data_IF_888444095838
#
_entry.id   IF_888444095838
#
_cell.length_a   1.000
_cell.length_b   1.000
_cell.length_c   1.000
_cell.angle_alpha   90.00
_cell.angle_beta   90.00
_cell.angle_gamma   90.00
#
_symmetry.space_group_name_H-M   'P 1'
#
loop_
_entity.id
_entity.type
_entity.pdbx_description
1 polymer ?
#
# COMPACT_ATOMS: atom_id res chain seq x y z
N UNK A 1 36.72 45.79 28.70
CA UNK A 1 35.35 45.39 29.50
C UNK A 1 34.74 44.39 27.72
N UNK A 2 34.92 42.74 28.97
CA UNK A 2 34.97 41.50 28.59
C UNK A 2 33.43 41.31 28.61
N UNK A 3 33.12 40.88 27.24
CA UNK A 3 31.19 40.46 27.70
C UNK A 3 31.29 38.91 27.44
N UNK A 4 30.88 38.16 28.56
CA UNK A 4 31.37 36.48 28.51
C UNK A 4 30.04 36.06 27.46
N UNK A 5 30.44 35.02 26.83
CA UNK A 5 30.03 34.29 26.23
C UNK A 5 28.87 33.26 26.47
N UNK A 6 27.41 33.12 26.74
CA UNK A 6 26.42 32.39 26.76
C UNK A 6 25.98 31.46 25.42
N UNK A 7 26.42 29.83 25.54
CA UNK A 7 26.08 29.28 24.52
C UNK A 7 24.74 28.24 24.63
N UNK A 8 23.25 29.27 23.98
CA UNK A 8 21.88 28.97 24.45
C UNK A 8 21.88 27.52 24.10
N UNK A 9 21.78 26.53 24.95
CA UNK A 9 21.42 25.03 24.30
C UNK A 9 20.13 24.71 24.46
N UNK A 10 19.83 24.89 23.19
CA UNK A 10 18.57 24.44 22.78
C UNK A 10 18.15 23.17 22.77
N UNK A 11 17.81 22.64 23.60
CA UNK A 11 17.21 21.17 23.96
C UNK A 11 16.23 20.82 23.04
N UNK A 12 16.18 19.88 22.12
CA UNK A 12 15.53 19.24 21.23
C UNK A 12 14.72 18.44 21.91
N UNK A 13 13.90 18.25 22.69
CA UNK A 13 12.85 17.45 23.10
C UNK A 13 12.12 16.91 21.68
N UNK A 14 12.62 15.43 21.10
CA UNK A 14 12.09 15.05 20.44
C UNK A 14 11.01 14.29 21.16
N UNK A 15 9.37 14.97 21.51
CA UNK A 15 8.40 13.83 21.48
C UNK A 15 7.87 12.66 20.66
N UNK A 16 8.59 11.78 21.00
CA UNK A 16 8.20 10.25 20.18
C UNK A 16 6.51 10.52 19.54
N UNK A 17 6.55 11.07 18.13
CA UNK A 17 5.08 10.18 17.53
C UNK A 17 4.79 9.15 17.60
N UNK A 18 3.90 8.73 18.86
CA UNK A 18 2.84 7.44 18.39
C UNK A 18 2.78 7.22 17.25
N UNK A 19 3.92 6.30 16.63
CA UNK A 19 4.06 5.81 15.32
C UNK A 19 2.56 4.99 15.50
N UNK A 20 1.37 4.87 15.27
CA UNK A 20 -0.05 4.12 15.26
C UNK A 20 0.40 3.22 14.19
N UNK A 21 0.82 2.01 14.49
CA UNK A 21 0.73 0.53 13.54
C UNK A 21 0.16 0.83 12.15
N UNK A 22 0.77 1.17 11.23
CA UNK A 22 -0.39 1.08 9.81
C UNK A 22 -0.91 -0.75 9.23
N UNK A 23 -1.69 -0.49 9.62
CA UNK A 23 -2.13 -2.14 9.61
C UNK A 23 -1.54 -2.75 7.99
N UNK A 24 -1.26 -3.80 7.74
CA UNK A 24 -0.48 -4.36 6.54
C UNK A 24 -1.26 -5.78 6.72
N UNK A 25 -1.76 -6.67 5.10
CA UNK A 25 -2.24 -7.57 4.47
C UNK A 25 -1.67 -8.96 5.68
N UNK A 26 -2.25 -9.49 6.72
CA UNK A 26 -1.69 -10.60 6.75
C UNK A 26 -1.26 -11.68 5.73
N UNK A 27 -0.03 -12.30 6.04
CA UNK A 27 0.43 -13.75 5.19
C UNK A 27 1.13 -14.66 5.93
N UNK A 28 0.94 -15.76 5.48
CA UNK A 28 1.78 -17.12 6.20
C UNK A 28 2.93 -17.02 5.61
N UNK A 29 4.10 -17.60 6.14
CA UNK A 29 5.28 -17.74 5.55
C UNK A 29 5.09 -19.20 5.04
N UNK A 30 5.52 -19.59 3.68
CA UNK A 30 5.54 -20.89 2.92
C UNK A 30 6.90 -21.31 2.95
N UNK A 31 8.09 -20.53 2.76
CA UNK A 31 9.51 -21.20 2.85
C UNK A 31 10.49 -19.82 1.91
N UNK A 32 11.30 -19.81 2.29
CA UNK A 32 12.40 -18.78 1.80
C UNK A 32 13.33 -19.06 1.11
N UNK A 33 13.52 -18.73 0.39
CA UNK A 33 14.76 -18.80 -1.07
C UNK A 33 16.41 -18.07 -0.82
N UNK A 34 16.69 -18.08 -1.86
CA UNK A 34 18.15 -17.34 -1.58
C UNK A 34 17.73 -15.78 -2.02
N UNK A 35 18.80 -14.76 -1.63
CA UNK A 35 18.42 -13.64 -1.84
C UNK A 35 17.47 -13.11 -0.99
N UNK A 36 17.32 -13.79 0.40
CA UNK A 36 16.24 -13.47 1.16
C UNK A 36 15.13 -13.42 0.44
N UNK A 37 14.57 -13.83 -0.62
CA UNK A 37 12.68 -14.24 -1.38
C UNK A 37 12.17 -14.72 -0.19
N UNK A 38 11.20 -14.13 -0.11
CA UNK A 38 9.93 -15.46 0.46
C UNK A 38 8.85 -15.63 0.01
N UNK A 39 8.53 -16.76 -0.29
CA UNK A 39 7.18 -17.22 -0.22
C UNK A 39 5.93 -16.95 0.47
N UNK A 40 5.22 -15.91 0.19
CA UNK A 40 4.26 -15.59 1.56
C UNK A 40 2.76 -16.24 0.80
N UNK A 41 1.83 -17.00 1.44
CA UNK A 41 0.32 -17.13 1.04
C UNK A 41 -0.38 -15.98 1.55
N UNK A 42 -0.81 -14.87 1.13
CA UNK A 42 -1.66 -13.95 1.26
C UNK A 42 -3.22 -14.87 1.20
N UNK A 43 -4.30 -14.56 2.41
CA UNK A 43 -5.95 -14.37 2.41
C UNK A 43 -6.25 -13.79 1.14
N UNK A 44 -7.50 -13.65 1.16
CA UNK A 44 -7.99 -12.55 0.29
C UNK A 44 -8.05 -11.47 0.93
N UNK A 45 -8.72 -10.39 0.33
CA UNK A 45 -8.75 -8.63 0.79
C UNK A 45 -9.50 -8.48 -0.01
N UNK A 46 -9.97 -6.79 0.58
CA UNK A 46 -10.36 -6.21 -0.16
C UNK A 46 -9.93 -4.93 -0.53
N UNK A 47 -9.73 -4.19 -1.86
CA UNK A 47 -8.89 -3.44 -2.50
C UNK A 47 -9.63 -2.60 -3.03
N UNK A 48 -9.17 -0.90 -2.32
CA UNK A 48 -9.87 0.36 -4.28
C UNK A 48 -8.75 0.48 -4.84
N UNK A 49 -9.23 0.64 -5.53
CA UNK A 49 -8.16 0.59 -7.07
C UNK A 49 -8.07 1.45 -7.47
N UNK A 50 -7.27 2.71 -8.38
CA UNK A 50 -7.75 3.09 -9.85
C UNK A 50 -6.38 2.82 -10.60
N UNK A 51 -6.73 2.71 -12.40
CA UNK A 51 -6.08 2.60 -13.28
C UNK A 51 -5.74 3.46 -14.17
N UNK A 52 -4.57 4.30 -13.82
CA UNK A 52 -4.38 5.69 -14.63
C UNK A 52 -3.27 4.95 -15.66
N UNK A 53 -3.31 6.24 -16.98
CA UNK A 53 -2.41 5.97 -17.87
C UNK A 53 -0.90 6.23 -17.13
N UNK A 54 0.22 5.53 -18.27
CA UNK A 54 1.67 5.91 -18.03
C UNK A 54 2.43 4.78 -16.39
N UNK A 55 3.31 5.07 -16.70
CA UNK A 55 4.52 3.80 -16.13
C UNK A 55 3.90 3.89 -14.24
N UNK A 56 4.37 2.98 -13.57
CA UNK A 56 4.02 2.28 -12.12
C UNK A 56 4.46 4.13 -11.17
N UNK A 57 5.62 4.34 -11.13
CA UNK A 57 5.83 6.25 -10.77
C UNK A 57 5.38 6.97 -10.83
N UNK A 58 4.77 7.32 -11.92
CA UNK A 58 4.03 8.39 -12.54
C UNK A 58 2.59 8.44 -11.97
N UNK A 59 2.27 7.33 -12.37
CA UNK A 59 0.74 6.37 -12.00
C UNK A 59 -0.05 6.58 -10.54
N UNK A 60 1.27 6.15 -9.68
CA UNK A 60 1.32 6.18 -8.07
C UNK A 60 1.12 7.23 -7.90
N UNK A 61 1.77 8.66 -8.22
CA UNK A 61 1.96 9.66 -7.40
C UNK A 61 0.62 10.28 -7.94
N UNK A 62 -0.32 10.12 -8.96
CA UNK A 62 -0.93 10.55 -9.37
C UNK A 62 -2.18 9.64 -8.48
N UNK A 63 -2.42 8.70 -8.55
CA UNK A 63 -3.71 7.85 -8.12
C UNK A 63 -3.76 7.78 -6.59
N UNK A 64 -2.25 7.88 -5.60
CA UNK A 64 -2.21 7.86 -4.28
C UNK A 64 -3.26 9.48 -3.79
N UNK A 65 -3.03 10.55 -4.10
CA UNK A 65 -4.41 11.38 -3.64
C UNK A 65 -5.91 11.19 -3.57
N UNK A 66 -6.14 10.39 -5.04
CA UNK A 66 -7.28 10.00 -5.26
C UNK A 66 -7.84 8.88 -4.39
N UNK A 67 -7.11 8.02 -3.97
CA UNK A 67 -7.09 7.02 -3.22
C UNK A 67 -7.23 7.39 -1.88
N UNK A 68 -6.55 8.19 -1.39
CA UNK A 68 -6.19 9.13 0.13
C UNK A 68 -7.84 9.72 0.16
N UNK A 69 -8.03 10.62 -0.56
CA UNK A 69 -9.64 11.02 -0.69
C UNK A 69 -10.45 9.94 -0.70
N UNK A 70 -10.49 8.94 -1.09
CA UNK A 70 -11.79 7.84 -0.72
C UNK A 70 -11.76 7.72 0.93
N UNK A 71 -10.57 7.23 1.20
CA UNK A 71 -10.09 6.49 2.78
C UNK A 71 -10.83 7.61 3.67
N UNK A 72 -10.21 8.81 3.57
CA UNK A 72 -10.49 9.96 4.20
C UNK A 72 -11.84 11.13 4.02
N UNK A 73 -12.30 9.72 3.54
CA UNK A 73 -14.09 10.32 3.48
C UNK A 73 -15.00 10.71 2.04
N UNK A 74 -14.26 10.76 0.88
CA UNK A 74 -14.84 11.12 0.07
C UNK A 74 -15.55 9.82 -0.88
N UNK A 75 -16.22 9.04 -0.03
CA UNK A 75 -17.55 8.23 -0.10
C UNK A 75 -18.27 8.33 0.47
N UNK A 76 -19.71 7.59 -0.08
CA UNK A 76 -20.92 7.55 0.85
C UNK A 76 -21.15 7.15 1.67
N UNK A 77 -20.06 6.84 2.75
CA UNK A 77 -20.63 6.39 3.70
C UNK A 77 -20.80 5.21 4.31
N UNK A 78 -21.48 5.00 5.26
CA UNK A 78 -21.98 3.78 5.91
C UNK A 78 -23.54 3.94 5.73
N UNK A 79 -24.45 2.93 5.09
CA UNK A 79 -26.04 2.82 5.73
C UNK A 79 -26.36 3.05 6.91
N UNK A 80 -26.65 3.89 7.51
CA UNK A 80 -27.21 4.21 8.77
C UNK A 80 -28.36 4.52 8.44
N UNK A 81 -29.22 3.42 8.84
CA UNK A 81 -30.59 3.64 9.03
C UNK A 81 -31.14 3.90 10.61
N UNK A 82 -31.19 5.86 10.43
CA UNK A 82 -31.72 6.00 11.92
C UNK A 82 -33.02 5.39 12.07
N UNK A 83 -33.29 4.34 13.76
CA UNK A 83 -34.68 4.64 14.42
C UNK A 83 -35.44 5.24 14.41
N UNK A 84 -35.44 6.20 13.94
CA UNK A 84 -36.24 7.44 14.37
C UNK A 84 -37.12 7.66 13.22
N UNK A 85 -38.54 8.14 13.49
CA UNK A 85 -39.55 8.56 12.45
C UNK A 85 -39.70 9.99 12.37
N UNK A 86 -39.30 10.80 11.03
CA UNK A 86 -38.87 10.31 9.95
C UNK A 86 -37.66 9.54 9.81
N UNK A 87 -37.64 8.36 9.06
CA UNK A 87 -36.49 7.87 8.73
C UNK A 87 -35.84 8.31 7.73
N UNK A 88 -34.61 9.45 8.31
CA UNK A 88 -33.89 10.19 7.14
C UNK A 88 -32.63 9.45 6.87
N UNK A 89 -32.56 8.71 5.57
CA UNK A 89 -31.37 8.59 5.41
C UNK A 89 -29.94 9.48 4.96
N UNK A 90 -29.20 10.06 6.34
CA UNK A 90 -28.41 10.37 6.43
C UNK A 90 -26.89 9.41 5.86
N UNK A 91 -26.56 9.19 4.87
CA UNK A 91 -25.12 8.81 4.38
C UNK A 91 -23.90 9.74 4.87
N UNK A 92 -23.41 9.86 6.28
CA UNK A 92 -22.45 10.51 6.72
C UNK A 92 -21.27 9.88 5.96
N UNK A 93 -20.05 10.29 5.39
CA UNK A 93 -18.58 10.34 4.94
C UNK A 93 -17.94 9.53 5.69
N UNK A 94 -17.94 7.94 5.51
CA UNK A 94 -17.18 7.78 6.84
C UNK A 94 -15.53 7.44 6.82
N UNK A 95 -14.71 7.16 7.05
CA UNK A 95 -12.98 7.32 7.67
C UNK A 95 -12.79 6.36 7.40
N UNK A 96 -12.01 5.58 6.75
CA UNK A 96 -11.13 3.90 7.12
C UNK A 96 -10.16 4.82 7.75
N UNK A 97 -9.52 3.64 8.49
CA UNK A 97 -8.11 3.39 8.32
C UNK A 97 -7.07 3.16 7.08
N UNK A 98 -5.65 3.88 7.10
CA UNK A 98 -5.02 3.96 6.15
C UNK A 98 -4.23 2.48 6.49
N UNK A 99 -3.98 1.73 5.11
CA UNK A 99 -3.28 0.36 5.39
C UNK A 99 -1.87 0.30 4.75
N UNK A 100 -0.65 -0.11 4.33
CA UNK A 100 0.62 -0.64 3.82
C UNK A 100 0.29 -2.05 3.66
N UNK A 101 0.86 -2.13 2.26
CA UNK A 101 1.44 -1.39 1.45
C UNK A 101 0.69 -1.20 0.29
N UNK A 102 0.96 0.56 -0.36
CA UNK A 102 0.71 1.20 -1.63
C UNK A 102 0.91 -0.17 -2.28
N UNK A 103 0.10 -0.78 -3.31
CA UNK A 103 1.03 -2.05 -4.47
C UNK A 103 0.61 -0.69 -6.01
N UNK A 104 1.62 -0.98 -7.07
CA UNK A 104 1.27 -0.60 -7.89
C UNK A 104 2.19 -2.00 -8.95
N UNK A 105 1.24 -1.87 -10.18
CA UNK A 105 1.27 -3.19 -10.94
C UNK A 105 0.90 -2.66 -12.40
N UNK A 106 1.77 -2.75 -13.37
CA UNK A 106 1.52 -2.44 -14.91
C UNK A 106 -0.01 -3.36 -15.90
N UNK A 107 -0.90 -2.47 -16.20
CA UNK A 107 -1.98 -3.32 -17.11
C UNK A 107 -2.28 -3.12 -17.79
N UNK A 108 -3.48 -3.65 -19.18
CA UNK A 108 -3.57 -2.72 -19.73
C UNK A 108 -4.68 -1.40 -19.56
N UNK A 109 -4.13 -0.25 -20.56
CA UNK A 109 -4.30 0.92 -20.05
C UNK A 109 -3.86 1.63 -19.13
N UNK A 110 -2.51 1.14 -18.66
CA UNK A 110 -1.68 1.51 -18.09
C UNK A 110 -1.22 0.91 -16.60
N UNK A 111 -1.42 1.80 -15.28
CA UNK A 111 -0.86 1.22 -14.40
C UNK A 111 -1.55 1.46 -12.97
N UNK A 112 -2.45 0.21 -12.57
CA UNK A 112 -3.27 -0.39 -11.25
C UNK A 112 -2.78 0.27 -10.00
N UNK A 113 -3.30 1.10 -9.63
CA UNK A 113 -2.38 1.42 -8.05
C UNK A 113 -3.69 0.86 -7.21
N UNK A 114 -3.23 0.44 -5.90
CA UNK A 114 -3.95 -0.23 -4.93
C UNK A 114 -3.93 -0.14 -3.47
N UNK A 115 -5.01 0.44 -2.74
CA UNK A 115 -4.59 0.67 -1.28
C UNK A 115 -5.40 -0.74 -0.58
N UNK A 116 -5.34 -1.20 0.21
CA UNK A 116 -5.87 -2.62 0.46
C UNK A 116 -6.65 -1.92 1.82
N UNK A 117 -7.75 -1.97 2.00
CA UNK A 117 -9.10 -1.90 3.16
C UNK A 117 -8.64 -2.91 4.63
N UNK A 118 -8.70 -1.92 5.72
CA UNK A 118 -8.61 -2.81 6.89
C UNK A 118 -9.01 -3.84 6.85
N UNK A 119 -8.94 -4.96 7.96
CA UNK A 119 -9.33 -6.60 7.74
C UNK A 119 -10.45 -6.11 8.60
N UNK A 120 -11.76 -7.25 7.97
CA UNK A 120 -12.67 -7.24 8.34
C UNK A 120 -14.20 -6.47 7.55
N UNK A 121 -12.84 -5.43 6.79
CA UNK A 121 -13.85 -5.06 5.47
C UNK A 121 -13.98 -5.58 4.56
N UNK A 122 -15.91 -6.11 4.12
CA UNK A 122 -16.31 -7.00 2.76
C UNK A 122 -16.66 -5.77 1.57
N UNK A 123 -16.23 -6.83 0.71
CA UNK A 123 -16.79 -5.63 -0.37
C UNK A 123 -18.09 -5.12 -0.51
N UNK A 124 -19.02 -6.25 -0.38
CA UNK A 124 -20.29 -5.65 -0.09
C UNK A 124 -20.64 -4.30 0.90
N UNK A 125 -19.87 -4.04 2.16
CA UNK A 125 -20.49 -3.05 3.24
C UNK A 125 -19.14 -1.77 3.15
N UNK A 126 -18.05 -2.06 2.14
CA UNK A 126 -17.14 -1.31 1.72
C UNK A 126 -17.91 0.13 1.54
N UNK A 127 -17.59 1.44 1.84
CA UNK A 127 -18.18 2.61 1.91
C UNK A 127 -18.01 2.81 0.06
N UNK A 128 -19.03 3.42 -0.65
CA UNK A 128 -19.19 3.47 -2.26
C UNK A 128 -18.55 4.59 -2.83
N UNK A 129 -17.30 4.56 -3.53
CA UNK A 129 -16.62 5.68 -4.10
C UNK A 129 -17.62 7.07 -4.66
N UNK A 130 -17.66 8.40 -4.71
CA UNK A 130 -17.82 9.18 -4.92
C UNK A 130 -16.78 9.75 -6.58
N UNK A 131 -15.38 9.31 -6.20
CA UNK A 131 -14.59 9.49 -7.47
C UNK A 131 -15.03 7.69 -8.18
N UNK A 132 -15.47 8.23 -9.81
CA UNK A 132 -15.82 7.06 -10.31
C UNK A 132 -14.62 6.58 -11.32
N UNK A 133 -13.55 6.96 -10.76
CA UNK A 133 -12.05 6.49 -11.24
C UNK A 133 -11.93 5.12 -10.07
N UNK A 134 -11.86 5.18 -8.88
CA UNK A 134 -12.04 4.52 -7.71
C UNK A 134 -13.07 3.46 -7.80
N UNK A 135 -12.82 2.17 -8.01
CA UNK A 135 -13.13 0.77 -8.36
C UNK A 135 -12.62 -0.08 -7.02
N UNK A 136 -14.10 -0.44 -6.11
CA UNK A 136 -13.65 -1.83 -5.06
C UNK A 136 -13.75 -3.12 -6.00
N UNK A 137 -12.68 -3.73 -5.06
CA UNK A 137 -12.34 -5.28 -5.60
C UNK A 137 -12.12 -5.96 -4.65
N UNK A 138 -12.81 -7.31 -5.04
CA UNK A 138 -11.76 -8.51 -4.09
C UNK A 138 -10.77 -9.03 -4.68
N UNK A 139 -9.72 -9.41 -4.02
CA UNK A 139 -8.49 -10.14 -4.33
C UNK A 139 -8.63 -11.62 -4.05
N UNK A 140 -8.35 -12.10 -5.21
CA UNK A 140 -8.25 -13.67 -4.45
C UNK A 140 -7.56 -13.98 -3.58
N UNK A 141 -7.40 -15.19 -2.52
CA UNK A 141 -6.24 -15.40 -1.92
C UNK A 141 -5.29 -16.36 -2.94
N UNK A 142 -4.18 -15.81 -3.06
CA UNK A 142 -2.76 -16.25 -3.87
C UNK A 142 -1.42 -16.26 -3.13
N UNK A 143 -0.79 -17.39 -3.74
CA UNK A 143 0.70 -17.28 -3.44
C UNK A 143 1.58 -15.98 -3.97
N UNK A 144 2.12 -15.24 -3.59
CA UNK A 144 3.48 -14.55 -4.11
C UNK A 144 5.05 -14.86 -3.65
N UNK A 145 5.75 -14.66 -4.29
CA UNK A 145 7.54 -14.59 -4.10
C UNK A 145 7.49 -12.78 -3.40
N UNK A 146 8.08 -12.40 -2.90
CA UNK A 146 8.73 -11.49 -2.19
C UNK A 146 9.81 -11.28 -2.50
N UNK A 147 10.48 -10.02 -2.77
CA UNK A 147 11.99 -9.53 -2.02
C UNK A 147 11.78 -8.37 -1.71
N UNK A 148 12.40 -8.02 -0.65
CA UNK A 148 12.18 -6.69 0.16
C UNK A 148 14.02 -6.44 0.03
N UNK A 149 13.66 -4.81 -0.23
CA UNK A 149 15.15 -3.94 -0.61
C UNK A 149 14.50 -2.70 0.25
N UNK A 150 15.75 -1.51 0.25
CA UNK A 150 15.52 -0.51 0.47
C UNK A 150 16.35 0.43 -0.21
N UNK A 151 15.75 1.77 -0.36
CA UNK A 151 16.14 2.98 -1.43
C UNK A 151 15.12 3.52 -1.79
N UNK A 152 15.68 4.84 -3.03
CA UNK A 152 14.74 5.27 -3.79
C UNK A 152 13.66 4.43 -4.43
N UNK A 153 12.57 5.43 -5.04
CA UNK A 153 11.49 4.94 -6.10
C UNK A 153 12.26 5.18 -6.89
N UNK A 154 12.13 3.83 -8.12
CA UNK A 154 12.79 4.37 -9.52
C UNK A 154 12.87 3.28 -10.32
N UNK A 155 12.79 3.23 -11.64
CA UNK A 155 12.58 2.15 -12.70
C UNK A 155 14.03 1.31 -12.02
N UNK A 156 15.07 1.57 -12.13
CA UNK A 156 16.17 0.67 -12.11
C UNK A 156 15.89 -0.03 -10.63
N UNK A 157 15.91 0.69 -9.60
CA UNK A 157 15.54 -0.43 -8.42
C UNK A 157 14.60 -1.23 -8.59
N UNK A 158 13.53 -0.58 -9.40
CA UNK A 158 12.14 -2.01 -9.40
C UNK A 158 12.64 -3.01 -10.25
N UNK A 159 13.48 -2.70 -11.44
CA UNK A 159 14.19 -3.65 -12.49
C UNK A 159 15.20 -4.51 -11.58
N UNK A 160 15.69 -4.23 -11.08
CA UNK A 160 16.58 -5.00 -10.40
C UNK A 160 16.37 -6.04 -9.80
N UNK A 161 15.38 -5.47 -9.08
CA UNK A 161 14.86 -6.85 -7.93
C UNK A 161 13.99 -7.28 -8.43
N UNK A 162 13.29 -6.93 -9.50
CA UNK A 162 12.53 -8.05 -10.63
C UNK A 162 13.25 -9.32 -10.98
N UNK A 163 14.51 -8.77 -11.79
CA UNK A 163 15.55 -9.68 -12.11
C UNK A 163 15.89 -11.01 -10.86
N UNK A 164 16.50 -10.28 -9.60
CA UNK A 164 16.84 -10.71 -8.61
C UNK A 164 15.96 -11.98 -8.28
N UNK A 165 14.50 -11.50 -8.03
CA UNK A 165 13.28 -12.37 -7.54
C UNK A 165 13.10 -13.30 -8.71
N UNK A 166 13.01 -13.09 -10.45
CA UNK A 166 12.80 -14.03 -11.38
C UNK A 166 13.75 -14.98 -11.15
N UNK A 167 15.21 -14.63 -10.86
CA UNK A 167 16.27 -15.22 -10.65
C UNK A 167 16.27 -16.12 -9.83
N UNK A 168 15.96 -15.97 -8.61
CA UNK A 168 15.72 -16.95 -7.54
C UNK A 168 14.57 -17.86 -7.53
N UNK A 169 13.57 -17.16 -8.37
CA UNK A 169 12.75 -18.27 -8.44
C UNK A 169 12.91 -19.51 -9.46
N UNK A 170 13.21 -19.03 -11.02
CA UNK A 170 14.25 -20.23 -11.78
C UNK A 170 15.19 -20.60 -11.65
N UNK A 171 15.94 -20.50 -9.98
CA UNK A 171 16.97 -21.60 -9.56
C UNK A 171 16.13 -22.34 -8.82
N UNK A 172 15.05 -22.40 -8.02
CA UNK A 172 14.04 -22.76 -7.40
C UNK A 172 13.17 -23.88 -8.16
N UNK A 173 13.08 -23.83 -9.29
CA UNK A 173 12.52 -24.52 -10.38
C UNK A 173 11.03 -23.67 -10.56
N UNK A 174 10.56 -22.92 -10.19
CA UNK A 174 9.40 -22.00 -10.00
C UNK A 174 9.51 -21.24 -11.07
N UNK A 175 7.48 -20.83 -11.25
CA UNK A 175 7.43 -19.85 -12.58
C UNK A 175 6.95 -19.07 -12.32
N UNK A 176 7.04 -17.63 -12.58
CA UNK A 176 6.27 -15.98 -11.60
C UNK A 176 5.36 -15.93 -13.14
N UNK A 177 3.86 -15.70 -13.16
CA UNK A 177 3.12 -15.44 -13.48
C UNK A 177 3.13 -13.83 -13.35
N UNK A 178 2.78 -12.83 -14.48
CA UNK A 178 2.20 -11.68 -15.04
C UNK A 178 3.33 -10.71 -14.90
N UNK A 179 2.85 -9.40 -14.19
CA UNK A 179 3.07 -8.16 -14.03
C UNK A 179 4.17 -8.26 -12.46
N UNK A 180 5.22 -7.72 -12.40
CA UNK A 180 6.05 -7.47 -10.98
C UNK A 180 4.73 -6.43 -10.46
N UNK A 181 4.58 -6.53 -8.96
CA UNK A 181 3.74 -5.97 -8.24
C UNK A 181 4.75 -4.86 -7.02
N UNK A 182 4.68 -3.61 -7.04
CA UNK A 182 5.52 -2.75 -6.29
C UNK A 182 5.07 -2.71 -5.30
N UNK A 183 5.57 -2.62 -4.31
CA UNK A 183 4.86 -2.53 -2.64
C UNK A 183 5.37 -1.55 -1.66
N UNK A 184 4.95 -0.53 -1.71
CA UNK A 184 5.50 0.18 -1.30
C UNK A 184 4.71 0.78 0.32
N UNK A 185 5.62 0.68 0.88
CA UNK A 185 5.61 0.65 2.80
C UNK A 185 5.33 2.10 3.59
N UNK A 186 6.02 3.07 3.18
CA UNK A 186 6.44 4.15 4.02
C UNK A 186 6.03 5.32 2.85
N UNK A 187 5.96 6.36 3.87
CA UNK A 187 5.14 7.70 3.03
C UNK A 187 6.87 8.37 2.68
N UNK A 188 6.65 9.67 1.73
CA UNK A 188 7.68 10.35 0.91
C UNK A 188 8.62 10.93 2.37
N UNK A 189 8.14 11.43 3.45
CA UNK A 189 8.66 11.30 4.64
C UNK A 189 10.10 10.70 5.30
N UNK A 190 9.90 9.07 4.95
CA UNK A 190 11.03 8.20 5.70
C UNK A 190 11.94 8.51 4.50
N UNK A 191 13.46 8.77 5.24
CA UNK A 191 14.60 8.51 4.51
C UNK A 191 14.75 7.20 3.72
N UNK A 192 15.26 7.45 2.50
CA UNK A 192 15.33 6.43 1.70
C UNK A 192 16.02 5.15 1.67
N UNK A 193 17.08 5.31 2.78
CA UNK A 193 17.58 3.83 3.38
C UNK A 193 17.00 3.57 4.36
N UNK A 194 15.73 3.99 5.05
CA UNK A 194 14.84 3.34 5.84
C UNK A 194 13.37 2.89 5.15
N UNK A 195 13.45 3.10 3.94
CA UNK A 195 12.07 2.47 3.80
C UNK A 195 12.12 0.63 3.19
N UNK A 196 11.20 0.64 3.48
CA UNK A 196 11.19 -1.03 3.16
C UNK A 196 9.88 -0.93 1.71
N UNK A 197 10.74 -1.29 0.60
CA UNK A 197 10.10 -1.51 -0.28
C UNK A 197 9.82 -3.13 -0.70
N UNK A 198 9.31 -3.55 -1.11
CA UNK A 198 8.56 -5.02 -1.79
C UNK A 198 8.46 -4.99 -3.11
N UNK A 199 9.01 -6.10 -3.95
CA UNK A 199 8.65 -6.70 -5.20
C UNK A 199 7.89 -8.15 -5.23
N UNK A 200 6.37 -8.06 -5.89
CA UNK A 200 6.20 -9.22 -5.88
C UNK A 200 5.84 -9.46 -6.67
N UNK A 201 5.87 -11.23 -7.10
CA UNK A 201 5.57 -11.84 -7.94
C UNK A 201 4.54 -13.26 -7.81
N UNK A 202 3.28 -13.01 -8.81
CA UNK A 202 2.65 -14.17 -8.33
C UNK A 202 2.96 -15.62 -8.48
N UNK A 203 2.98 -16.76 -7.94
CA UNK A 203 3.28 -17.95 -8.41
C UNK A 203 2.41 -18.93 -8.63
N UNK A 204 2.71 -20.13 -9.13
CA UNK A 204 1.58 -21.42 -9.27
C UNK A 204 1.84 -21.79 -8.29
#
# INVERSE_FOLDING_TARGET
MRLPLLPLLFALLLAPAMVRAIEEPPYELLRTLEEGVELRRYPGYVVAEVVLPGPPLTAGNQAFPILAGYIFGKNQGERRYEMTAPVTLRAEPSTLPMTAPVTTEAVPGGSRVQFVLPRGVRLADAPLPLDPRVQLREEPATVRAVIRYSGFWSAANDGEHTDKLRAALARAGLQAQGEPVLARYNGPLTPWFLRRNEVWLKIE
#
